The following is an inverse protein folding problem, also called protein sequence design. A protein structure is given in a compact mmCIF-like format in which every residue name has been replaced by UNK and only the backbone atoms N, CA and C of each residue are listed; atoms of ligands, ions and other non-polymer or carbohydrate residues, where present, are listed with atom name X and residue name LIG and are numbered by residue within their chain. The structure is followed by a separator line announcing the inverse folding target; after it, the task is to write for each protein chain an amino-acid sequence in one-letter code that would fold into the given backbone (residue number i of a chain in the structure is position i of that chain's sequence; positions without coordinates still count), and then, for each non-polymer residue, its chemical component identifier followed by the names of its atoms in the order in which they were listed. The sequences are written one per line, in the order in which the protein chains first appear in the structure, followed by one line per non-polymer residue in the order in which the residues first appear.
data_IF_180078702418
#
_entry.id   IF_180078702418
#
_cell.length_a   1.000
_cell.length_b   1.000
_cell.length_c   1.000
_cell.angle_alpha   90.00
_cell.angle_beta   90.00
_cell.angle_gamma   90.00
#
_symmetry.space_group_name_H-M   'P 1'
#
loop_
_entity.id
_entity.type
_entity.pdbx_description
1 polymer ?
#
# COMPACT_ATOMS: atom_id res chain seq x y z
N UNK A 1 -14.93 -12.57 -25.00
CA UNK A 1 -13.70 -12.08 -24.84
C UNK A 1 -14.50 -10.75 -24.39
N UNK A 2 -14.75 -10.44 -23.33
CA UNK A 2 -15.02 -9.11 -22.79
C UNK A 2 -14.73 -7.83 -22.91
N UNK A 3 -15.36 -6.91 -23.71
CA UNK A 3 -14.62 -5.73 -23.95
C UNK A 3 -14.17 -5.14 -22.11
N UNK A 4 -13.36 -4.43 -22.29
CA UNK A 4 -12.49 -3.59 -21.52
C UNK A 4 -13.69 -2.37 -20.93
N UNK A 5 -13.77 -2.24 -19.56
CA UNK A 5 -14.68 -1.40 -19.15
C UNK A 5 -14.23 -0.40 -18.91
N UNK A 6 -15.28 0.84 -19.86
CA UNK A 6 -15.08 2.27 -20.03
C UNK A 6 -15.30 3.05 -19.14
N UNK A 7 -15.92 3.13 -18.16
CA UNK A 7 -16.40 3.61 -17.02
C UNK A 7 -16.09 3.01 -15.53
N UNK A 8 -16.13 3.87 -14.70
CA UNK A 8 -16.02 3.39 -13.24
C UNK A 8 -16.94 2.85 -12.79
N UNK A 9 -18.21 3.03 -12.90
CA UNK A 9 -19.48 2.13 -12.72
C UNK A 9 -19.80 1.25 -13.34
N UNK A 10 -18.52 0.82 -14.77
CA UNK A 10 -18.69 -0.36 -15.45
C UNK A 10 -17.92 -1.44 -14.49
N UNK A 11 -16.88 -0.63 -14.33
CA UNK A 11 -15.59 -1.38 -13.42
C UNK A 11 -15.99 -2.03 -12.03
N UNK A 12 -16.80 -0.69 -11.35
CA UNK A 12 -17.25 -1.62 -10.12
C UNK A 12 -18.47 -2.57 -10.03
N UNK A 13 -19.41 -2.64 -11.74
CA UNK A 13 -20.40 -3.86 -11.99
C UNK A 13 -19.73 -4.60 -12.26
N UNK A 14 -18.62 -4.83 -12.54
CA UNK A 14 -18.08 -6.44 -13.05
C UNK A 14 -17.14 -6.75 -11.92
N UNK A 15 -16.62 -6.14 -10.91
CA UNK A 15 -16.01 -6.44 -9.56
C UNK A 15 -17.24 -6.78 -8.66
N UNK A 16 -18.34 -6.13 -8.88
CA UNK A 16 -19.29 -6.34 -8.11
C UNK A 16 -20.00 -8.41 -8.61
N UNK A 17 -19.87 -7.85 -9.50
CA UNK A 17 -20.93 -9.13 -10.30
C UNK A 17 -19.40 -10.37 -9.80
N UNK A 18 -18.23 -10.10 -9.80
CA UNK A 18 -17.54 -11.01 -9.90
C UNK A 18 -17.10 -11.90 -8.08
N UNK A 19 -17.73 -10.59 -7.49
CA UNK A 19 -18.03 -10.37 -6.08
C UNK A 19 -18.84 -11.65 -5.43
N UNK A 20 -20.20 -11.41 -6.01
CA UNK A 20 -21.71 -12.14 -6.01
C UNK A 20 -21.47 -14.25 -5.96
N UNK A 21 -20.31 -13.97 -7.04
CA UNK A 21 -19.65 -15.03 -7.28
C UNK A 21 -19.13 -15.61 -6.33
N UNK A 22 -19.82 -16.98 -5.60
CA UNK A 22 -19.12 -17.44 -4.11
C UNK A 22 -19.42 -16.83 -2.92
N UNK A 23 -20.43 -16.05 -3.23
CA UNK A 23 -20.45 -15.11 -2.02
C UNK A 23 -20.88 -15.99 -0.34
N UNK A 24 -21.64 -16.75 -0.16
CA UNK A 24 -22.08 -17.78 0.72
C UNK A 24 -20.67 -18.71 1.00
N UNK A 25 -19.63 -18.77 0.55
CA UNK A 25 -18.55 -19.10 1.11
C UNK A 25 -17.52 -17.77 1.92
N UNK A 26 -17.66 -16.33 1.11
CA UNK A 26 -16.90 -15.49 1.54
C UNK A 26 -17.37 -14.74 2.69
N UNK A 27 -19.03 -15.05 2.99
CA UNK A 27 -19.37 -15.00 3.98
C UNK A 27 -19.47 -15.79 5.30
N UNK A 28 -19.24 -17.42 5.12
CA UNK A 28 -18.87 -18.11 5.91
C UNK A 28 -17.81 -17.32 6.05
N UNK A 29 -16.26 -17.85 5.66
CA UNK A 29 -14.96 -17.27 5.83
C UNK A 29 -15.46 -15.90 6.89
N UNK A 30 -15.82 -14.97 6.19
CA UNK A 30 -15.62 -13.35 7.29
C UNK A 30 -16.60 -13.68 8.21
N UNK A 31 -17.87 -14.70 8.46
CA UNK A 31 -18.24 -14.91 9.94
C UNK A 31 -17.65 -15.61 10.88
N UNK A 32 -16.68 -16.79 10.42
CA UNK A 32 -15.67 -17.04 11.20
C UNK A 32 -14.53 -16.53 11.37
N UNK A 33 -13.77 -15.46 10.35
CA UNK A 33 -13.17 -14.14 11.34
C UNK A 33 -13.37 -13.38 11.88
N UNK A 34 -14.80 -12.83 11.76
CA UNK A 34 -15.17 -12.03 13.02
C UNK A 34 -16.15 -12.41 14.61
N UNK A 35 -16.00 -13.95 14.35
CA UNK A 35 -16.02 -14.78 15.60
C UNK A 35 -14.80 -15.00 15.90
N UNK A 36 -13.74 -14.98 15.72
CA UNK A 36 -12.21 -15.21 16.37
C UNK A 36 -11.93 -13.55 16.85
N UNK A 37 -12.13 -12.93 15.75
CA UNK A 37 -11.88 -11.67 16.04
C UNK A 37 -12.57 -11.01 17.54
N UNK A 38 -14.46 -11.31 17.42
CA UNK A 38 -14.72 -11.20 19.02
C UNK A 38 -14.21 -11.60 19.49
N UNK A 39 -14.25 -12.98 19.90
CA UNK A 39 -13.60 -13.97 20.75
C UNK A 39 -12.21 -13.08 21.22
N UNK A 40 -10.68 -13.28 20.46
CA UNK A 40 -9.60 -12.75 20.57
C UNK A 40 -9.85 -11.02 21.63
N UNK A 41 -11.00 -10.52 20.67
CA UNK A 41 -10.76 -8.46 21.25
C UNK A 41 -11.10 -8.84 22.58
N UNK A 42 -12.40 -9.66 22.98
CA UNK A 42 -12.90 -9.41 23.89
C UNK A 42 -12.46 -10.26 25.11
N UNK A 43 -11.29 -10.77 25.08
CA UNK A 43 -10.55 -11.65 25.74
C UNK A 43 -9.49 -10.53 25.86
N UNK A 44 -8.52 -10.10 25.02
CA UNK A 44 -7.56 -9.08 24.98
C UNK A 44 -7.85 -7.63 26.28
N UNK A 45 -9.40 -7.45 26.19
CA UNK A 45 -10.13 -6.22 26.97
C UNK A 45 -9.94 -6.55 28.46
N UNK A 46 -10.68 -7.46 28.55
CA UNK A 46 -10.85 -8.00 29.61
C UNK A 46 -9.31 -8.94 30.37
N UNK A 47 -8.74 -9.23 29.89
CA UNK A 47 -7.85 -10.05 30.80
C UNK A 47 -6.29 -8.71 30.23
N UNK A 48 -5.65 -9.34 29.42
CA UNK A 48 -4.28 -8.25 29.44
C UNK A 48 -4.44 -6.89 29.53
N UNK A 49 -5.60 -6.03 28.75
CA UNK A 49 -5.66 -4.96 29.39
C UNK A 49 -6.00 -4.32 30.43
N UNK A 50 -7.08 -5.76 30.95
CA UNK A 50 -7.74 -5.71 32.32
C UNK A 50 -8.84 -4.45 32.66
N UNK A 51 -9.65 -4.19 31.09
CA UNK A 51 -10.81 -3.63 31.30
C UNK A 51 -10.68 -2.84 30.07
N UNK A 52 -12.03 -1.39 30.24
CA UNK A 52 -12.09 -0.67 29.35
C UNK A 52 -11.15 0.97 29.19
N UNK A 53 -10.44 0.61 30.64
CA UNK A 53 -9.23 2.07 30.82
C UNK A 53 -8.23 1.97 30.05
N UNK A 54 -8.41 3.31 29.09
CA UNK A 54 -6.62 3.25 28.55
C UNK A 54 -6.03 3.52 29.52
N UNK A 55 -4.95 2.96 28.87
CA UNK A 55 -2.92 3.68 29.42
C UNK A 55 -2.70 2.28 30.27
N UNK A 56 -3.54 1.23 30.27
CA UNK A 56 -3.17 -0.11 30.81
C UNK A 56 -1.94 -0.76 30.23
N UNK A 57 -2.25 -0.75 28.94
CA UNK A 57 -0.93 -1.07 28.03
C UNK A 57 -0.63 -0.13 26.70
N UNK A 58 -0.16 0.09 26.67
CA UNK A 58 -0.10 1.05 25.33
C UNK A 58 0.13 0.89 23.52
N UNK A 59 0.37 -0.69 23.96
CA UNK A 59 0.11 -1.37 22.28
C UNK A 59 -1.45 -1.41 22.33
N UNK A 60 -2.09 -2.56 23.51
CA UNK A 60 -3.40 -2.99 23.12
C UNK A 60 -4.43 -2.16 23.20
N UNK A 61 -3.95 -0.42 23.82
CA UNK A 61 -4.67 0.56 23.92
C UNK A 61 -4.79 1.36 22.21
N UNK A 62 -3.94 0.65 21.13
CA UNK A 62 -4.19 0.53 19.62
C UNK A 62 -4.63 -0.30 18.75
N UNK A 63 -4.94 -1.48 19.85
CA UNK A 63 -5.65 -2.48 18.51
C UNK A 63 -7.28 -2.92 19.51
N UNK A 64 -7.52 -2.78 20.54
CA UNK A 64 -8.35 -2.72 20.86
C UNK A 64 -9.67 -1.19 20.82
N UNK A 65 -10.73 -1.81 20.73
CA UNK A 65 -11.47 -0.81 20.94
C UNK A 65 -12.38 -0.43 22.25
N UNK A 66 -11.66 0.36 22.73
CA UNK A 66 -11.60 1.44 23.77
C UNK A 66 -12.60 2.02 23.82
N UNK A 67 -13.60 2.67 24.83
CA UNK A 67 -14.86 3.23 24.64
C UNK A 67 -14.23 4.75 23.89
N UNK A 68 -12.94 5.51 24.54
CA UNK A 68 -12.89 6.60 23.85
C UNK A 68 -11.98 6.53 22.38
N UNK A 69 -11.63 5.01 21.64
CA UNK A 69 -11.26 4.56 21.03
C UNK A 69 -11.65 3.47 19.98
N UNK A 70 -12.86 3.04 20.07
CA UNK A 70 -14.09 2.71 19.29
C UNK A 70 -13.23 2.20 17.96
N UNK A 71 -13.38 3.77 17.41
CA UNK A 71 -13.05 3.96 15.57
C UNK A 71 -11.61 3.17 15.21
N UNK A 72 -10.78 3.75 16.00
CA UNK A 72 -9.15 3.28 16.08
C UNK A 72 -9.19 1.52 16.13
N UNK A 73 -9.65 1.06 17.06
CA UNK A 73 -9.80 -0.25 17.21
C UNK A 73 -10.61 -1.05 16.17
N UNK A 74 -11.69 -0.35 15.72
CA UNK A 74 -12.50 -1.28 14.84
C UNK A 74 -12.10 -0.90 13.27
N UNK A 75 -11.09 -0.04 12.90
CA UNK A 75 -10.49 0.00 12.23
C UNK A 75 -8.83 -0.89 11.67
N UNK A 76 -8.37 -0.82 13.31
CA UNK A 76 -6.86 -1.75 13.04
C UNK A 76 -7.88 -3.17 12.58
N UNK A 77 -8.86 -4.03 13.17
CA UNK A 77 -9.00 -5.09 12.96
C UNK A 77 -9.62 -5.40 11.48
N UNK A 78 -9.91 -4.05 10.84
CA UNK A 78 -10.88 -3.93 9.55
C UNK A 78 -9.53 -4.24 8.65
N UNK A 79 -8.41 -3.22 9.00
CA UNK A 79 -6.84 -2.96 8.47
C UNK A 79 -5.87 -4.71 8.12
N UNK A 80 -6.11 -4.71 9.46
CA UNK A 80 -5.50 -6.15 9.58
C UNK A 80 -6.27 -7.44 8.99
N UNK A 81 -7.48 -7.68 8.44
CA UNK A 81 -7.82 -8.85 8.19
C UNK A 81 -8.00 -8.37 6.68
N UNK A 82 -8.01 -7.47 6.26
CA UNK A 82 -8.13 -7.03 4.91
C UNK A 82 -6.95 -6.92 4.56
N UNK A 83 -5.37 -6.46 5.03
CA UNK A 83 -4.38 -6.85 4.30
C UNK A 83 -3.72 -8.42 4.18
N UNK A 84 -4.51 -9.17 5.84
CA UNK A 84 -3.93 -10.98 5.98
C UNK A 84 -4.78 -11.17 4.43
N UNK A 85 -5.58 -10.87 3.98
CA UNK A 85 -6.53 -11.39 3.18
C UNK A 85 -5.73 -11.36 2.03
N UNK A 86 -5.67 -10.28 1.77
CA UNK A 86 -4.88 -9.80 0.45
C UNK A 86 -3.61 -10.23 0.04
N UNK A 87 -3.33 -10.02 1.14
CA UNK A 87 -1.78 -11.39 1.12
C UNK A 87 -1.57 -12.49 0.82
N UNK A 88 -2.71 -13.34 1.28
CA UNK A 88 -2.72 -14.70 1.61
C UNK A 88 -3.54 -14.91 -0.08
N UNK A 89 -4.08 -14.13 -0.67
CA UNK A 89 -4.96 -14.36 -2.12
C UNK A 89 -3.62 -13.80 -3.19
N UNK A 90 -3.04 -13.18 -2.80
CA UNK A 90 -2.07 -12.42 -3.58
C UNK A 90 -0.92 -13.92 -3.83
N UNK A 91 -0.54 -14.38 -2.39
CA UNK A 91 0.45 -15.43 -2.46
C UNK A 91 -0.18 -16.89 -3.07
N UNK A 92 -1.63 -17.14 -2.75
CA UNK A 92 -2.19 -18.23 -3.69
C UNK A 92 -2.56 -18.11 -4.96
N UNK A 93 -2.75 -16.46 -5.64
CA UNK A 93 -2.65 -16.97 -7.02
C UNK A 93 -1.79 -16.20 -7.92
N UNK A 94 -0.97 -15.72 -7.41
CA UNK A 94 0.59 -15.71 -7.75
C UNK A 94 1.91 -16.24 -7.79
N UNK A 95 2.07 -16.70 -6.31
CA UNK A 95 3.40 -17.27 -5.75
C UNK A 95 3.67 -16.57 -4.86
N UNK A 96 4.95 -16.83 -4.36
CA UNK A 96 5.72 -16.07 -3.64
C UNK A 96 6.79 -15.68 -4.24
N UNK A 97 7.36 -16.25 -5.21
CA UNK A 97 8.31 -15.93 -6.05
C UNK A 97 8.26 -14.32 -6.56
N UNK A 98 6.60 -14.19 -7.69
CA UNK A 98 6.64 -13.54 -8.58
C UNK A 98 6.41 -11.81 -7.56
N UNK A 99 5.55 -12.14 -6.15
CA UNK A 99 5.66 -11.32 -5.45
C UNK A 99 7.07 -10.55 -4.56
N UNK A 100 7.84 -11.53 -4.46
CA UNK A 100 9.10 -10.91 -4.41
C UNK A 100 9.86 -9.93 -5.64
N UNK A 101 9.42 -10.79 -6.56
CA UNK A 101 10.63 -10.13 -7.93
C UNK A 101 9.56 -8.56 -7.65
N UNK A 102 8.60 -8.52 -7.69
CA UNK A 102 7.91 -7.44 -8.04
C UNK A 102 8.30 -6.43 -7.06
N UNK A 103 8.44 -7.10 -5.48
CA UNK A 103 9.09 -5.66 -4.75
C UNK A 103 10.30 -5.14 -5.01
N UNK A 104 11.38 -6.12 -5.24
CA UNK A 104 12.65 -5.75 -6.25
C UNK A 104 13.00 -4.66 -6.83
N UNK A 105 11.54 -4.85 -7.75
CA UNK A 105 11.70 -4.11 -8.95
C UNK A 105 11.19 -2.49 -8.67
N UNK A 106 10.05 -2.59 -7.87
CA UNK A 106 9.52 -1.18 -7.50
C UNK A 106 10.54 0.09 -7.18
N UNK A 107 11.69 0.37 -6.60
CA UNK A 107 12.41 1.44 -6.03
C UNK A 107 12.69 1.67 -8.01
N UNK A 108 13.29 1.00 -8.84
CA UNK A 108 13.76 1.31 -10.09
C UNK A 108 12.71 2.10 -10.74
N UNK A 109 11.49 1.58 -10.53
CA UNK A 109 9.80 2.27 -10.98
C UNK A 109 9.69 3.72 -10.62
N UNK A 110 10.05 3.38 -9.19
CA UNK A 110 9.43 4.59 -8.84
C UNK A 110 10.77 5.98 -8.61
N UNK A 111 11.81 5.57 -9.07
CA UNK A 111 13.08 6.52 -10.00
C UNK A 111 12.58 6.65 -11.22
N UNK A 112 11.94 6.38 -12.12
CA UNK A 112 11.26 6.35 -13.20
C UNK A 112 10.04 7.25 -13.27
N UNK A 113 9.47 6.65 -12.40
CA UNK A 113 8.11 7.40 -12.53
C UNK A 113 8.51 9.40 -11.88
N UNK A 114 9.67 9.16 -10.78
CA UNK A 114 10.10 10.61 -10.38
C UNK A 114 10.92 11.64 -11.55
N UNK A 115 11.58 10.80 -12.67
CA UNK A 115 12.24 11.39 -13.95
C UNK A 115 10.77 11.85 -14.79
N UNK A 116 9.70 10.59 -15.06
CA UNK A 116 8.97 11.06 -15.88
C UNK A 116 7.92 12.61 -15.28
N UNK A 117 7.81 12.37 -14.15
CA UNK A 117 6.78 13.35 -13.21
C UNK A 117 7.44 14.68 -13.87
N UNK A 118 9.06 14.71 -13.99
CA UNK A 118 9.66 16.18 -13.95
C UNK A 118 10.06 16.76 -12.61
N UNK A 119 11.50 17.61 -12.75
CA UNK A 119 12.07 18.09 -11.21
C UNK A 119 10.71 18.76 -10.50
N UNK A 120 10.12 19.40 -10.95
CA UNK A 120 9.53 20.29 -9.93
C UNK A 120 8.27 19.20 -9.14
N UNK A 121 7.24 18.54 -10.52
CA UNK A 121 6.46 17.98 -10.00
C UNK A 121 6.55 16.75 -9.02
N UNK A 122 7.67 15.83 -9.15
CA UNK A 122 7.97 15.29 -8.41
C UNK A 122 7.90 14.99 -7.19
N UNK A 123 8.52 16.32 -6.31
CA UNK A 123 8.77 16.74 -4.59
C UNK A 123 7.59 16.98 -4.47
N UNK A 124 6.46 18.26 -5.37
CA UNK A 124 5.20 17.97 -5.04
C UNK A 124 4.42 17.21 -4.06
N UNK A 125 4.03 16.36 -5.42
CA UNK A 125 3.51 15.17 -5.20
C UNK A 125 3.44 14.12 -4.19
N UNK A 126 4.95 14.26 -3.92
CA UNK A 126 5.58 12.98 -2.68
C UNK A 126 5.17 13.40 -1.53
N UNK A 127 5.44 15.28 -1.03
CA UNK A 127 4.97 16.32 0.18
C UNK A 127 3.91 16.24 0.13
N UNK A 128 3.22 16.69 -1.16
CA UNK A 128 1.22 16.62 -1.07
C UNK A 128 0.74 14.95 -0.53
N UNK A 129 1.56 14.16 -1.20
CA UNK A 129 0.49 13.07 -0.27
C UNK A 129 1.09 12.70 1.27
N UNK A 130 2.35 12.54 1.27
CA UNK A 130 2.61 12.44 2.71
C UNK A 130 2.58 13.59 3.46
N UNK A 131 2.00 15.18 3.50
CA UNK A 131 1.10 15.79 4.26
C UNK A 131 -0.32 15.27 4.24
N UNK A 132 -1.34 14.99 3.38
CA UNK A 132 -2.43 14.03 3.71
C UNK A 132 -2.18 12.95 4.26
N UNK A 133 -1.52 12.35 4.23
CA UNK A 133 -1.56 10.62 5.04
C UNK A 133 -1.14 11.21 6.66
N UNK A 134 0.12 12.13 6.62
CA UNK A 134 -0.02 12.71 8.61
C UNK A 134 -1.12 13.26 8.75
N UNK A 135 -1.84 14.04 8.42
CA UNK A 135 -2.93 14.70 8.88
C UNK A 135 -3.76 13.53 9.07
N UNK A 136 -4.19 12.76 8.09
CA UNK A 136 -5.08 11.67 8.39
C UNK A 136 -5.08 10.52 9.67
N UNK A 137 -3.09 10.76 9.54
CA UNK A 137 -2.55 9.96 10.80
C UNK A 137 -2.93 10.39 11.90
N UNK A 138 -3.05 11.85 12.14
CA UNK A 138 -3.77 12.68 13.74
C UNK A 138 -5.03 12.11 13.81
N UNK A 139 -6.01 12.41 12.73
CA UNK A 139 -7.36 11.47 13.09
C UNK A 139 -7.61 10.26 13.36
N UNK A 140 -6.56 9.62 12.77
CA UNK A 140 -6.78 8.15 13.32
C UNK A 140 -6.53 7.82 14.63
N UNK A 141 -5.47 8.48 15.46
CA UNK A 141 -4.91 8.58 16.43
C UNK A 141 -4.43 7.24 17.14
N UNK A 142 -4.41 6.38 16.12
CA UNK A 142 -3.45 4.96 16.17
C UNK A 142 -2.25 4.55 15.18
N UNK A 143 -1.46 4.06 16.16
CA UNK A 143 -0.22 4.14 15.30
C UNK A 143 -0.17 3.08 14.70
N UNK A 144 -0.59 2.04 14.82
CA UNK A 144 -0.34 0.63 14.17
C UNK A 144 -1.59 0.60 13.23
N UNK A 145 -2.99 1.19 13.04
CA UNK A 145 -3.66 1.80 11.86
C UNK A 145 -2.93 2.30 10.82
N UNK A 146 -2.08 3.64 11.59
CA UNK A 146 -0.93 4.16 10.95
C UNK A 146 -0.02 3.46 9.64
N UNK A 147 0.70 2.37 10.90
CA UNK A 147 1.47 1.57 9.82
C UNK A 147 0.91 0.42 9.13
N UNK A 148 -0.21 -0.16 9.60
CA UNK A 148 -1.30 -0.47 8.17
C UNK A 148 -1.62 -0.20 6.96
N UNK A 149 -1.87 1.17 7.24
CA UNK A 149 -2.09 2.06 6.04
C UNK A 149 -0.91 2.40 4.85
N UNK A 150 0.16 2.45 5.76
CA UNK A 150 1.75 2.38 5.03
C UNK A 150 1.89 0.73 4.36
N UNK A 151 1.65 0.20 4.95
CA UNK A 151 1.85 -0.92 4.86
C UNK A 151 0.93 -1.52 3.17
N UNK A 152 -0.31 -0.82 3.34
CA UNK A 152 -1.42 -0.84 2.18
C UNK A 152 -0.69 -0.06 1.31
N UNK A 153 0.11 0.77 1.37
CA UNK A 153 0.63 1.64 0.46
C UNK A 153 1.76 1.49 -0.41
N UNK A 154 2.18 0.34 0.58
CA UNK A 154 3.69 -0.07 0.25
C UNK A 154 2.96 -1.27 -0.91
N UNK A 155 2.10 -2.12 -0.35
CA UNK A 155 1.44 -3.14 -1.34
C UNK A 155 0.92 -2.62 -2.23
N UNK A 156 0.56 -1.37 -2.60
CA UNK A 156 -0.21 -0.52 -3.71
C UNK A 156 0.82 -0.37 -4.93
N UNK A 157 2.35 -0.12 -4.21
CA UNK A 157 3.40 0.64 -5.00
C UNK A 157 3.79 -0.92 -5.76
N UNK A 158 3.94 -2.27 -4.64
CA UNK A 158 4.28 -3.31 -5.43
C UNK A 158 3.70 -3.89 -6.28
N UNK A 159 1.71 -3.98 -6.37
CA UNK A 159 1.25 -3.94 -7.62
C UNK A 159 1.08 -3.10 -8.71
N UNK A 160 1.58 -1.99 -8.51
CA UNK A 160 1.99 -0.90 -9.86
C UNK A 160 0.27 -0.79 -10.22
N UNK A 161 0.75 -0.88 -11.88
CA UNK A 161 -0.75 -0.80 -12.82
C UNK A 161 -1.68 -1.98 -12.86
N UNK A 162 -1.08 -3.24 -12.23
CA UNK A 162 -2.49 -4.74 -12.52
C UNK A 162 -2.96 -3.86 -11.12
N UNK A 163 -3.03 -3.00 -10.37
CA UNK A 163 -3.68 -3.31 -9.50
C UNK A 163 -5.54 -2.67 -9.68
N UNK A 164 -6.45 -3.10 -9.20
CA UNK A 164 -7.87 -2.02 -8.76
C UNK A 164 -7.72 -0.98 -8.52
N UNK A 165 -7.11 -0.83 -7.47
CA UNK A 165 -6.76 0.84 -7.33
C UNK A 165 -6.06 1.77 -8.39
N UNK A 166 -5.42 1.23 -9.21
CA UNK A 166 -4.97 2.18 -10.53
C UNK A 166 -5.97 2.02 -11.38
N UNK A 167 -6.40 1.09 -12.06
CA UNK A 167 -7.87 0.61 -12.40
C UNK A 167 -8.82 1.58 -12.61
N UNK A 168 -9.14 1.78 -10.79
CA UNK A 168 -10.61 3.04 -10.16
C UNK A 168 -9.40 3.79 -10.31
N UNK A 169 -8.95 4.65 -10.36
CA UNK A 169 -8.71 5.72 -10.21
C UNK A 169 -8.26 6.16 -11.59
N UNK A 170 -7.93 5.45 -12.53
CA UNK A 170 -7.77 5.90 -14.09
C UNK A 170 -8.92 6.13 -14.62
N UNK A 171 -10.07 4.97 -14.25
CA UNK A 171 -11.65 5.48 -14.92
C UNK A 171 -12.22 6.12 -14.49
N UNK A 172 -12.16 6.02 -13.14
CA UNK A 172 -12.42 7.75 -12.34
C UNK A 172 -12.53 8.61 -12.60
N UNK A 173 -11.06 8.68 -12.94
CA UNK A 173 -10.22 10.15 -13.58
C UNK A 173 -10.72 10.84 -15.16
N UNK A 174 -11.11 9.24 -15.28
CA UNK A 174 -11.75 9.61 -17.35
C UNK A 174 -13.47 9.88 -16.85
N UNK A 175 -13.96 9.37 -16.00
CA UNK A 175 -15.59 10.03 -15.58
C UNK A 175 -15.34 11.15 -15.17
N UNK A 176 -14.64 11.63 -14.35
CA UNK A 176 -14.56 13.06 -13.53
C UNK A 176 -14.17 14.28 -15.18
N UNK A 177 -13.33 13.71 -15.70
CA UNK A 177 -13.35 14.51 -17.30
C UNK A 177 -14.08 14.99 -18.17
N UNK A 178 -14.87 13.61 -18.19
CA UNK A 178 -16.59 13.53 -19.10
C UNK A 178 -17.35 14.48 -18.34
N UNK A 179 -17.47 14.37 -17.05
CA UNK A 179 -18.64 15.25 -16.03
C UNK A 179 -18.18 16.92 -16.55
N UNK A 180 -17.03 17.07 -16.29
CA UNK A 180 -16.42 18.57 -16.34
C UNK A 180 -16.38 18.83 -18.16
N UNK A 181 -16.85 17.90 -18.99
CA UNK A 181 -16.88 18.17 -20.18
C UNK A 181 -15.56 18.89 -20.93
N UNK A 182 -14.58 17.88 -20.61
CA UNK A 182 -13.56 18.37 -21.05
C UNK A 182 -13.27 18.01 -22.71
N UNK A 183 -12.70 18.93 -24.06
CA UNK A 183 -12.95 18.15 -25.27
C UNK A 183 -11.66 17.12 -25.63
N UNK A 184 -10.84 17.22 -24.87
CA UNK A 184 -9.72 16.10 -25.16
C UNK A 184 -9.45 15.46 -23.87
N UNK A 185 -9.87 14.37 -23.25
CA UNK A 185 -9.27 13.25 -21.81
C UNK A 185 -8.57 13.43 -21.68
N UNK A 186 -7.20 13.59 -20.97
CA UNK A 186 -5.94 13.47 -21.14
C UNK A 186 -5.63 12.05 -19.99
N UNK A 187 -4.98 11.42 -20.23
CA UNK A 187 -5.02 10.42 -19.73
C UNK A 187 -4.21 10.50 -18.16
N UNK A 188 -4.38 9.51 -16.79
CA UNK A 188 -4.03 9.86 -15.80
C UNK A 188 -2.33 9.11 -15.92
N UNK A 189 -1.48 10.21 -15.58
CA UNK A 189 -0.02 9.94 -15.49
C UNK A 189 -0.41 9.08 -13.96
N UNK A 190 0.24 7.90 -14.74
CA UNK A 190 0.59 6.82 -13.25
C UNK A 190 2.01 6.89 -12.72
N UNK A 191 2.70 7.92 -13.06
CA UNK A 191 4.28 8.67 -12.18
C UNK A 191 4.11 9.08 -11.14
N UNK A 192 2.31 10.11 -11.75
CA UNK A 192 2.42 10.97 -10.35
C UNK A 192 1.60 10.50 -9.58
N UNK A 193 0.30 9.34 -9.82
CA UNK A 193 -0.09 8.35 -8.84
C UNK A 193 0.32 7.64 -7.87
N UNK A 194 1.69 7.23 -8.72
CA UNK A 194 2.67 6.21 -8.07
C UNK A 194 3.52 7.27 -6.72
N UNK A 195 4.26 8.82 -6.86
CA UNK A 195 4.59 9.56 -6.63
C UNK A 195 3.76 9.78 -5.08
N UNK A 196 2.97 10.07 -5.44
CA UNK A 196 1.64 10.80 -4.40
C UNK A 196 1.18 9.34 -3.26
N UNK A 197 1.26 7.85 -3.51
CA UNK A 197 0.89 6.94 -2.89
C UNK A 197 2.33 6.89 -2.37
N UNK A 198 3.36 6.81 -2.85
CA UNK A 198 5.03 6.92 -1.82
C UNK A 198 4.57 8.34 -1.18
N UNK A 199 4.40 9.10 -1.35
CA UNK A 199 4.15 10.11 -0.18
C UNK A 199 3.32 9.78 0.52
N UNK A 200 2.37 9.19 0.47
CA UNK A 200 1.28 9.28 1.71
C UNK A 200 1.74 7.72 2.30
N UNK A 201 2.51 6.40 1.59
CA UNK A 201 2.95 5.66 2.10
C UNK A 201 3.69 5.83 3.86
N UNK A 202 4.64 7.09 3.26
CA UNK A 202 5.88 7.62 3.87
C UNK A 202 5.07 8.43 4.93
N UNK A 203 4.25 9.17 4.98
CA UNK A 203 3.27 10.30 6.22
C UNK A 203 2.84 9.18 6.86
N UNK A 204 1.79 7.95 6.35
CA UNK A 204 1.41 7.11 7.36
C UNK A 204 2.63 6.23 7.96
N UNK A 205 3.95 6.07 7.13
CA UNK A 205 4.66 5.25 8.49
C UNK A 205 5.72 6.06 9.17
N UNK A 206 6.10 7.60 8.74
CA UNK A 206 6.03 8.11 9.91
C UNK A 206 4.78 9.00 10.59
N UNK A 207 3.73 8.80 10.37
CA UNK A 207 2.30 8.98 11.58
C UNK A 207 2.29 7.73 12.33
N UNK A 208 2.72 6.51 12.22
CA UNK A 208 3.33 5.09 12.95
C UNK A 208 4.34 5.53 14.05
N UNK A 209 5.76 5.83 13.53
CA UNK A 209 6.78 6.54 14.38
C UNK A 209 6.70 7.81 15.39
N UNK A 210 5.72 9.10 14.79
CA UNK A 210 5.71 9.96 15.70
C UNK A 210 4.65 9.62 16.97
N UNK A 211 5.27 10.54 18.06
CA UNK A 211 4.06 10.44 19.25
C UNK A 211 2.98 11.39 19.04
N UNK A 212 2.19 11.04 18.47
CA UNK A 212 0.82 11.97 18.69
C UNK A 212 -0.28 11.39 20.25
N UNK A 213 -0.63 12.32 20.91
CA UNK A 213 -0.68 13.93 20.74
C UNK A 213 -0.14 14.07 21.91
N UNK A 214 0.38 15.83 22.25
CA UNK A 214 0.10 16.55 21.47
C UNK A 214 0.83 16.86 20.42
N UNK A 215 2.07 16.58 19.87
CA UNK A 215 3.13 17.18 19.35
C UNK A 215 3.29 16.73 18.05
N UNK A 216 2.67 15.60 17.56
CA UNK A 216 2.83 15.34 16.02
C UNK A 216 1.52 15.97 15.55
N UNK A 217 0.58 16.03 16.01
CA UNK A 217 -0.52 17.13 14.88
C UNK A 217 0.29 18.65 14.82
N UNK A 218 0.87 18.95 15.35
CA UNK A 218 1.47 20.57 15.11
C UNK A 218 2.61 20.09 14.05
N UNK A 219 3.10 19.17 13.56
CA UNK A 219 4.04 18.95 12.86
C UNK A 219 3.17 18.65 11.23
N UNK A 220 2.15 17.89 11.63
CA UNK A 220 1.65 17.69 10.31
C UNK A 220 0.50 18.17 9.83
N UNK A 221 0.21 19.72 10.59
CA UNK A 221 -0.62 20.83 10.36
C UNK A 221 0.66 21.94 9.20
N UNK A 222 1.45 22.25 10.16
CA UNK A 222 2.73 22.82 9.87
C UNK A 222 3.46 22.32 8.27
N UNK A 223 3.37 21.17 7.77
CA UNK A 223 3.99 20.68 6.69
C UNK A 223 3.14 20.34 5.77
N UNK A 224 1.21 20.58 6.32
CA UNK A 224 0.17 20.72 5.45
C UNK A 224 0.31 21.97 4.69
N UNK A 225 1.09 22.69 5.72
CA UNK A 225 0.99 24.29 5.23
C UNK A 225 1.88 24.58 4.44
N UNK A 226 3.30 24.28 4.68
CA UNK A 226 3.71 24.20 3.74
C UNK A 226 3.78 23.81 2.54
N UNK A 227 3.46 22.62 2.07
CA UNK A 227 2.85 21.82 1.08
C UNK A 227 1.90 23.32 0.33
N UNK A 228 0.73 23.80 1.16
CA UNK A 228 -0.57 24.39 0.61
C UNK A 228 0.51 25.99 0.37
N UNK A 229 1.57 26.19 0.66
CA UNK A 229 2.20 27.28 0.56
C UNK A 229 2.66 27.17 -1.10
N UNK A 230 3.33 26.01 -0.80
CA UNK A 230 4.11 25.25 -2.70
C UNK A 230 3.13 25.39 -3.74
N UNK A 231 1.65 24.81 -3.18
CA UNK A 231 0.82 24.50 -4.20
C UNK A 231 0.17 25.71 -4.49
N UNK A 232 -0.15 26.95 -3.72
CA UNK A 232 -0.53 27.91 -4.45
C UNK A 232 0.46 29.36 -4.59
N UNK A 233 1.79 28.46 -4.37
CA UNK A 233 2.69 29.65 -4.92
C UNK A 233 2.30 28.79 -6.80
N UNK A 234 2.77 27.63 -6.60
CA UNK A 234 2.59 27.01 -8.35
C UNK A 234 1.29 27.36 -9.10
N UNK A 235 0.28 27.09 -8.02
CA UNK A 235 -0.97 27.38 -9.01
C UNK A 235 -1.10 29.08 -9.45
N UNK A 236 -0.24 30.24 -8.67
CA UNK A 236 -0.05 31.40 -9.05
C UNK A 236 0.23 31.66 -10.68
N UNK A 237 1.30 30.94 -10.81
CA UNK A 237 1.93 30.52 -12.03
C UNK A 237 1.25 30.21 -13.13
N UNK A 238 -0.08 29.27 -12.93
CA UNK A 238 -0.56 28.28 -13.83
C UNK A 238 -2.45 28.33 -13.60
N UNK A 239 -3.42 29.82 -14.37
CA UNK A 239 -4.21 29.90 -13.70
C UNK A 239 -5.24 28.84 -14.36
N UNK A 240 -6.62 27.70 -13.71
CA UNK A 240 -6.92 26.77 -14.36
C UNK A 240 -7.34 25.86 -13.36
N UNK A 241 -6.21 25.51 -12.60
CA UNK A 241 -6.87 23.63 -11.77
C UNK A 241 -6.46 24.08 -10.34
N UNK A 242 -5.91 25.37 -9.36
CA UNK A 242 -5.95 25.74 -8.53
C UNK A 242 -6.93 25.50 -7.22
N UNK A 243 -8.36 26.06 -7.78
CA UNK A 243 -9.11 26.37 -6.94
C UNK A 243 -9.28 24.94 -6.14
N UNK A 244 -9.94 23.90 -6.95
CA UNK A 244 -10.48 22.76 -6.11
C UNK A 244 -9.67 22.50 -5.26
N UNK A 245 -8.20 22.05 -5.33
CA UNK A 245 -7.32 21.95 -4.52
C UNK A 245 -7.36 22.63 -2.90
N UNK A 246 -7.32 24.41 -2.98
CA UNK A 246 -7.61 24.81 -2.14
C UNK A 246 -8.87 24.67 -1.09
N UNK A 247 -9.79 24.22 -1.86
CA UNK A 247 -11.31 23.99 -1.53
C UNK A 247 -11.37 23.07 -0.61
N UNK A 248 -10.87 21.80 -1.15
CA UNK A 248 -10.65 20.60 -0.37
C UNK A 248 -9.75 20.55 0.62
N UNK A 249 -8.69 21.43 0.52
CA UNK A 249 -7.48 21.57 1.70
C UNK A 249 -8.39 22.32 2.91
N UNK A 250 -9.23 23.20 3.07
CA UNK A 250 -10.17 24.19 4.10
C UNK A 250 -10.91 23.57 4.70
N UNK A 251 -11.46 22.62 4.06
CA UNK A 251 -12.74 22.02 4.50
C UNK A 251 -11.95 20.58 5.16
N UNK A 252 -10.87 20.39 5.00
CA UNK A 252 -9.92 19.36 5.65
C UNK A 252 -9.41 19.90 7.32
N UNK A 253 -9.11 21.19 7.09
CA UNK A 253 -8.41 21.93 7.98
C UNK A 253 -9.53 22.12 9.26
N UNK A 254 -10.96 22.58 8.26
CA UNK A 254 -11.88 22.89 9.33
C UNK A 254 -12.39 21.54 10.10
N UNK A 255 -12.45 20.27 9.51
CA UNK A 255 -12.85 19.21 9.73
C UNK A 255 -12.07 18.60 11.15
N UNK A 256 -10.28 18.87 10.98
CA UNK A 256 -9.53 18.77 11.78
C UNK A 256 -9.64 19.33 13.29
N UNK A 257 -10.44 20.82 13.31
CA UNK A 257 -10.57 21.10 14.17
C UNK A 257 -11.77 20.84 14.73
N UNK A 258 -12.49 20.58 14.74
CA UNK A 258 -13.76 20.21 15.69
C UNK A 258 -14.10 18.79 15.91
N UNK A 259 -12.69 17.93 15.21
CA UNK A 259 -12.35 16.75 15.79
C UNK A 259 -12.03 16.25 17.14
N UNK A 260 -11.43 17.61 17.57
CA UNK A 260 -10.01 17.92 19.19
C UNK A 260 -11.07 17.90 19.98
N UNK A 261 -12.30 18.31 19.91
CA UNK A 261 -13.46 18.90 21.05
C UNK A 261 -14.09 17.75 22.00
N UNK A 262 -13.97 16.94 21.90
CA UNK A 262 -15.15 15.80 22.65
C UNK A 262 -14.20 14.76 23.18
N UNK A 263 -14.23 14.25 24.33
CA UNK A 263 -13.58 13.22 25.40
C UNK A 263 -14.55 12.81 26.05
N UNK A 264 -15.41 12.19 25.88
CA UNK A 264 -15.68 11.67 26.92
C UNK A 264 -14.99 10.91 28.33
N UNK A 265 -14.90 10.78 29.39
CA UNK A 265 -14.33 9.78 30.63
C UNK A 265 -15.30 8.74 30.93
N UNK A 266 -15.51 7.73 31.34
CA UNK A 266 -16.20 7.04 31.72
C UNK A 266 -15.05 5.62 32.86
N UNK A 267 -15.89 5.48 33.87
CA UNK A 267 -15.44 5.25 34.93
C UNK A 267 -15.35 4.19 35.73
N UNK A 268 -16.18 2.87 35.37
CA UNK A 268 -16.16 1.54 35.06
C UNK A 268 -16.21 0.49 34.69
N UNK A 269 -14.75 -0.14 34.19
CA UNK A 269 -13.45 -0.95 34.22
C UNK A 269 -13.65 -2.38 33.63
N UNK A 270 -14.56 -2.85 34.51
CA UNK A 270 -15.19 -4.29 34.04
C UNK A 270 -13.77 -5.70 33.47
N UNK A 271 -12.73 -5.15 34.35
CA UNK A 271 -11.54 -5.81 33.97
C UNK A 271 -11.63 -7.35 35.02
N UNK A 272 -11.30 -8.64 34.55
CA UNK A 272 -10.96 -9.86 35.09
C UNK A 272 -10.66 -9.79 36.26
N UNK A 273 -9.53 -8.99 36.96
CA UNK A 273 -9.51 -8.81 38.39
C UNK A 273 -10.54 -8.37 39.31
N UNK A 274 -10.91 -7.32 38.98
CA UNK A 274 -11.98 -6.51 39.61
C UNK A 274 -13.52 -7.56 39.89
N UNK A 275 -13.41 -8.25 38.68
CA UNK A 275 -14.55 -9.56 38.73
C UNK A 275 -14.29 -10.41 39.62
N UNK A 276 -13.16 -10.57 40.53
CA UNK A 276 -12.78 -11.77 41.44
C UNK A 276 -11.72 -13.05 40.52
N UNK A 277 -11.67 -12.55 39.48
CA UNK A 277 -10.43 -13.19 38.63
C UNK A 277 -10.81 -14.74 38.07
N UNK A 278 -12.85 -15.12 38.41
CA UNK A 278 -13.01 -15.70 37.56
C UNK A 278 -13.94 -15.40 36.70
N UNK A 279 -14.11 -16.60 35.55
CA UNK A 279 -15.38 -16.65 34.68
C UNK A 279 -16.27 -16.58 34.79
N UNK A 280 -17.06 -17.23 35.93
CA UNK A 280 -18.43 -16.65 36.55
C UNK A 280 -18.20 -15.42 37.55
N UNK A 281 -17.45 -15.07 38.27
CA UNK A 281 -17.44 -13.40 38.34
C UNK A 281 -17.04 -12.64 37.60
N UNK A 282 -16.78 -12.81 36.15
CA UNK A 282 -16.69 -11.85 34.99
C UNK A 282 -17.81 -11.62 34.71
N UNK A 283 -18.56 -13.04 34.47
CA UNK A 283 -19.75 -12.98 33.75
C UNK A 283 -21.13 -12.99 34.38
N UNK A 284 -20.79 -12.92 35.78
CA UNK A 284 -22.00 -12.31 36.70
C UNK A 284 -21.64 -10.37 36.64
N UNK A 285 -21.00 -9.76 36.02
CA UNK A 285 -20.02 -8.47 36.75
C UNK A 285 -21.20 -7.65 35.76
N UNK A 286 -21.10 -6.22 35.81
CA UNK A 286 -21.89 -5.37 35.09
C UNK A 286 -20.90 -5.17 33.74
N UNK A 287 -19.74 -5.18 33.81
CA UNK A 287 -18.43 -4.82 32.66
C UNK A 287 -19.07 -5.99 31.80
N UNK A 288 -19.01 -7.27 32.09
CA UNK A 288 -19.15 -8.40 30.91
C UNK A 288 -19.95 -7.93 30.13
N UNK A 289 -21.14 -7.85 30.12
CA UNK A 289 -22.20 -7.61 28.74
C UNK A 289 -21.82 -6.31 28.24
N UNK A 290 -20.86 -5.08 28.36
CA UNK A 290 -20.28 -4.08 27.97
C UNK A 290 -19.34 -4.53 27.08
N UNK A 291 -18.33 -5.52 27.35
CA UNK A 291 -17.18 -6.08 26.65
C UNK A 291 -17.48 -6.94 25.75
N UNK A 292 -18.53 -7.51 26.03
CA UNK A 292 -19.21 -8.33 24.62
C UNK A 292 -19.30 -7.82 24.03
N UNK A 293 -20.63 -6.49 23.97
CA UNK A 293 -20.89 -5.63 23.22
C UNK A 293 -20.19 -4.95 22.77
N UNK A 294 -18.55 -4.39 23.02
CA UNK A 294 -17.72 -3.86 22.60
C UNK A 294 -16.73 -4.22 21.46
N UNK A 295 -17.14 -5.51 21.63
CA UNK A 295 -16.45 -6.41 20.58
C UNK A 295 -16.71 -6.98 19.08
N UNK A 296 -18.26 -6.24 18.74
CA UNK A 296 -19.24 -6.60 17.94
C UNK A 296 -18.77 -5.82 16.87
N UNK A 297 -18.06 -4.51 17.20
CA UNK A 297 -17.27 -3.37 16.30
C UNK A 297 -16.27 -4.06 15.70
N UNK A 298 -15.66 -4.35 16.31
CA UNK A 298 -13.93 -4.71 15.75
C UNK A 298 -14.51 -6.42 15.07
N UNK A 299 -15.20 -6.99 15.31
CA UNK A 299 -16.00 -8.54 14.62
C UNK A 299 -16.44 -7.74 12.92
N UNK A 300 -17.02 -6.74 13.23
CA UNK A 300 -18.02 -6.59 12.11
C UNK A 300 -16.67 -5.78 11.15
N UNK A 301 -15.73 -4.78 11.69
CA UNK A 301 -14.63 -4.91 10.91
C UNK A 301 -13.63 -5.65 10.78
N UNK A 302 -13.48 -6.60 11.01
CA UNK A 302 -12.61 -7.65 10.52
C UNK A 302 -13.41 -8.44 9.42
N UNK A 303 -14.49 -9.11 9.47
CA UNK A 303 -15.36 -9.07 8.60
C UNK A 303 -15.36 -8.30 6.94
N UNK A 304 -15.68 -7.40 7.69
CA UNK A 304 -15.68 -6.02 6.18
C UNK A 304 -14.16 -6.17 5.66
N UNK A 305 -12.98 -6.58 6.40
CA UNK A 305 -11.78 -5.94 6.48
C UNK A 305 -11.60 -7.93 5.51
N UNK A 306 -12.01 -8.70 5.50
CA UNK A 306 -12.02 -10.18 4.79
C UNK A 306 -12.35 -9.54 3.13
N UNK A 307 -14.33 -9.14 3.72
CA UNK A 307 -14.39 -8.93 2.29
C UNK A 307 -14.21 -8.14 1.50
N UNK A 308 -13.26 -7.10 1.81
CA UNK A 308 -12.73 -6.16 0.89
C UNK A 308 -11.50 -6.56 0.43
N UNK A 309 -10.64 -7.35 1.39
CA UNK A 309 -9.36 -8.01 0.79
C UNK A 309 -9.93 -9.54 -0.59
N UNK A 310 -10.91 -9.94 -0.06
CA UNK A 310 -11.42 -10.83 -1.45
C UNK A 310 -12.11 -9.96 -2.35
N UNK A 311 -12.63 -9.24 -2.11
CA UNK A 311 -13.02 -8.07 -3.75
C UNK A 311 -12.10 -7.36 -4.12
N UNK A 312 -10.43 -7.00 -3.24
CA UNK A 312 -9.63 -6.54 -3.85
C UNK A 312 -8.60 -7.34 -4.68
N UNK A 313 -8.64 -8.64 -3.80
CA UNK A 313 -7.21 -9.49 -4.48
C UNK A 313 -8.23 -10.47 -5.49
N UNK A 314 -9.35 -10.04 -5.76
CA UNK A 314 -10.85 -11.26 -6.48
C UNK A 314 -10.76 -10.93 -7.44
N UNK A 315 -10.21 -10.04 -8.26
CA UNK A 315 -9.72 -9.48 -9.67
C UNK A 315 -9.41 -11.08 -10.80
N UNK A 316 -10.38 -10.68 -11.99
CA UNK A 316 -9.48 -12.00 -12.57
C UNK A 316 -8.50 -11.96 -13.45
N UNK A 317 -7.40 -12.90 -13.41
CA UNK A 317 -6.04 -12.97 -14.18
C UNK A 317 -6.10 -12.09 -15.19
N UNK A 318 -6.67 -12.40 -15.82
CA UNK A 318 -7.46 -11.83 -17.50
C UNK A 318 -7.72 -10.59 -17.68
N UNK A 319 -8.15 -9.57 -16.58
CA UNK A 319 -8.26 -8.34 -16.49
C UNK A 319 -6.49 -7.79 -15.86
N UNK A 320 -5.77 -8.45 -14.88
CA UNK A 320 -4.87 -8.38 -14.90
C UNK A 320 -3.35 -8.17 -15.22
N UNK A 321 -4.02 -8.92 -17.14
CA UNK A 321 -2.58 -9.52 -17.85
C UNK A 321 -2.78 -9.13 -19.37
N UNK A 322 -4.43 -8.23 -19.21
CA UNK A 322 -4.76 -8.03 -20.59
C UNK A 322 -4.32 -6.79 -21.30
N UNK A 323 -3.51 -6.39 -21.69
CA UNK A 323 -2.66 -5.72 -23.08
C UNK A 323 -3.04 -3.63 -22.79
N UNK A 324 -3.90 -3.54 -22.40
CA UNK A 324 -4.54 -2.63 -22.83
C UNK A 324 -3.80 -1.56 -21.89
N UNK A 325 -3.41 -1.87 -20.57
CA UNK A 325 -2.62 -0.88 -19.97
C UNK A 325 -1.02 -0.86 -20.35
N UNK A 326 -0.69 -1.33 -21.45
CA UNK A 326 0.66 -2.02 -21.87
C UNK A 326 0.35 -0.44 -23.16
N UNK A 327 -0.84 -0.80 -23.92
CA UNK A 327 -1.35 -0.02 -25.19
C UNK A 327 -1.23 1.72 -24.72
N UNK A 328 -1.69 1.81 -23.74
CA UNK A 328 -1.74 3.61 -23.19
C UNK A 328 -0.97 4.11 -22.90
N UNK A 329 0.66 3.46 -23.06
CA UNK A 329 2.04 3.37 -21.92
C UNK A 329 2.63 3.72 -23.49
N UNK A 330 2.78 2.66 -24.76
CA UNK A 330 3.38 3.03 -25.79
C UNK A 330 2.70 4.46 -26.54
N UNK A 331 2.03 4.92 -25.94
CA UNK A 331 1.61 6.30 -27.03
C UNK A 331 2.50 7.49 -26.07
N UNK A 332 2.68 7.15 -24.81
CA UNK A 332 3.32 8.14 -23.98
C UNK A 332 4.97 7.99 -24.41
N UNK A 333 5.38 7.19 -24.99
CA UNK A 333 7.38 6.88 -24.95
C UNK A 333 7.30 7.58 -26.40
N UNK A 334 6.23 7.55 -27.18
CA UNK A 334 6.51 8.49 -28.71
C UNK A 334 8.03 9.60 -28.15
N UNK A 335 8.83 9.86 -28.23
CA UNK A 335 9.94 10.92 -28.31
C UNK A 335 9.05 12.11 -28.50
N UNK A 336 8.74 13.03 -27.49
CA UNK A 336 8.41 14.14 -28.18
C UNK A 336 9.53 14.72 -28.98
N UNK A 337 8.57 14.83 -30.56
CA UNK A 337 8.39 15.64 -31.16
C UNK A 337 9.86 16.99 -31.51
N UNK A 338 10.74 16.57 -31.91
CA UNK A 338 11.67 17.82 -31.54
C UNK A 338 10.92 19.42 -31.64
N UNK A 339 11.99 20.16 -30.58
CA UNK A 339 11.29 21.57 -30.85
C UNK A 339 10.82 21.93 -32.27
N UNK A 340 9.77 22.37 -32.61
CA UNK A 340 9.27 23.29 -33.60
C UNK A 340 10.30 24.29 -33.78
N UNK A 341 11.47 24.39 -34.54
CA UNK A 341 11.98 25.43 -34.69
C UNK A 341 13.57 25.33 -34.18
N UNK A 342 14.24 23.82 -34.12
CA UNK A 342 15.35 23.34 -34.23
C UNK A 342 15.34 23.34 -35.94
N UNK A 343 16.43 24.57 -36.59
CA UNK A 343 16.26 24.47 -38.22
C UNK A 343 16.94 22.88 -38.58
N UNK A 344 16.10 22.38 -39.61
CA UNK A 344 16.51 21.24 -40.35
C UNK A 344 18.30 21.13 -40.55
N UNK A 345 18.38 20.13 -39.81
CA UNK A 345 19.41 19.81 -39.93
C UNK A 345 20.30 19.67 -41.39
N UNK A 346 21.21 20.79 -41.88
CA UNK A 346 21.67 20.96 -43.00
C UNK A 346 21.91 20.13 -43.63
N UNK A 347 21.35 19.29 -45.10
CA UNK A 347 21.26 18.58 -45.51
C UNK A 347 22.64 17.78 -45.69
N UNK A 348 22.73 16.60 -44.57
CA UNK A 348 24.18 15.58 -44.55
C UNK A 348 24.54 15.66 -45.88
N UNK A 349 25.61 16.37 -46.11
CA UNK A 349 26.68 16.22 -46.96
C UNK A 349 26.95 15.04 -47.55
N UNK A 350 26.47 14.52 -48.97
CA UNK A 350 26.26 13.01 -49.19
C UNK A 350 27.73 11.95 -48.32
N UNK A 351 27.36 11.11 -47.77
CA UNK A 351 28.23 10.90 -47.29
C UNK A 351 29.10 9.84 -48.19
N UNK A 352 30.19 9.54 -47.97
CA UNK A 352 31.65 9.51 -48.83
C UNK A 352 30.85 7.67 -49.44
N UNK A 353 30.95 7.38 -50.87
CA UNK A 353 30.80 6.20 -50.91
C UNK A 353 31.39 5.11 -50.17
N UNK A 354 30.68 3.78 -49.52
CA UNK A 354 31.19 3.01 -48.91
C UNK A 354 32.66 2.44 -49.45
N UNK A 355 33.57 2.12 -48.56
CA UNK A 355 35.27 1.83 -49.34
C UNK A 355 34.92 0.55 -49.90
N UNK A 356 35.46 0.16 -51.32
CA UNK A 356 35.19 -0.96 -52.03
C UNK A 356 35.15 -2.67 -50.66
N UNK A 357 34.64 -3.27 -51.23
CA UNK A 357 34.92 -4.91 -50.64
C UNK A 357 36.65 -5.17 -50.24
N UNK A 358 36.47 -5.26 -49.18
CA UNK A 358 38.10 -5.85 -49.08
C UNK A 358 38.27 -7.53 -49.43
N UNK A 359 39.23 -7.75 -50.64
CA UNK A 359 38.97 -9.14 -50.69
C UNK A 359 39.17 -10.34 -49.65
N UNK A 360 38.23 -10.98 -49.35
CA UNK A 360 38.22 -12.30 -48.92
C UNK A 360 39.67 -12.51 -48.85
N UNK A 361 40.75 -12.54 -47.03
CA UNK A 361 41.62 -13.30 -47.36
C UNK A 361 41.35 -14.85 -46.88
N UNK A 362 41.31 -15.80 -47.57
CA UNK A 362 41.21 -16.88 -47.55
C UNK A 362 42.61 -17.38 -46.66
N UNK A 363 42.79 -18.47 -45.98
CA UNK A 363 44.04 -19.35 -45.46
C UNK A 363 43.69 -19.33 -43.64
N UNK A 364 42.56 -20.65 -43.73
CA UNK A 364 43.89 -21.54 -43.15
C UNK A 364 44.65 -22.03 -42.17
N UNK A 365 44.67 -22.29 -40.97
CA UNK A 365 45.03 -23.84 -40.41
C UNK A 365 44.99 -23.71 -38.91
N UNK A 366 44.86 -24.98 -38.28
CA UNK A 366 43.90 -25.12 -37.10
C UNK A 366 45.36 -24.56 -36.41
N UNK A 367 45.58 -23.72 -34.95
CA UNK A 367 47.15 -23.87 -34.31
C UNK A 367 46.71 -24.84 -32.99
N UNK A 368 47.66 -26.22 -32.83
CA UNK A 368 47.88 -26.64 -32.14
C UNK A 368 48.03 -26.08 -30.56
N UNK A 369 47.38 -26.74 -29.79
CA UNK A 369 47.66 -26.36 -28.23
C UNK A 369 49.56 -26.29 -27.74
N UNK A 370 49.59 -24.35 -27.40
CA UNK A 370 51.14 -24.68 -26.96
C UNK A 370 51.33 -24.93 -25.49
N UNK A 371 52.05 -25.95 -24.98
CA UNK A 371 52.60 -26.23 -23.77
C UNK A 371 52.91 -24.86 -22.90
N UNK A 372 52.92 -24.42 -22.12
CA UNK A 372 53.60 -23.90 -21.25
C UNK A 372 52.95 -22.25 -20.43
N UNK A 373 50.70 -22.14 -20.50
CA UNK A 373 50.83 -21.59 -19.97
C UNK A 373 50.99 -21.21 -18.59
N UNK A 374 51.49 -20.88 -17.69
CA UNK A 374 51.46 -20.73 -16.13
C UNK A 374 49.62 -20.45 -15.78
N UNK A 375 49.44 -21.17 -14.78
CA UNK A 375 48.19 -20.40 -13.97
C UNK A 375 48.44 -19.10 -13.98
N UNK A 376 47.57 -18.14 -13.68
CA UNK A 376 47.44 -16.62 -13.26
C UNK A 376 47.14 -17.29 -11.44
N UNK A 377 48.22 -16.46 -11.13
CA UNK A 377 47.63 -16.32 -9.01
C UNK A 377 46.41 -15.09 -9.46
N UNK A 378 45.83 -15.55 -8.56
CA UNK A 378 44.76 -14.64 -8.17
C UNK A 378 43.06 -15.30 -8.20
N UNK A 379 42.93 -16.38 -8.64
CA UNK A 379 41.42 -16.94 -8.83
C UNK A 379 41.52 -17.83 -7.69
N UNK A 380 40.29 -17.32 -6.92
CA UNK A 380 39.76 -18.26 -4.93
C UNK A 380 39.45 -19.16 -5.53
N UNK A 381 39.91 -20.36 -4.68
CA UNK A 381 40.09 -21.68 -4.58
C UNK A 381 38.38 -22.29 -4.46
N UNK A 382 38.22 -23.13 -4.78
CA UNK A 382 36.50 -23.56 -4.59
C UNK A 382 36.48 -24.18 -3.57
N UNK A 383 35.09 -23.84 -2.70
CA UNK A 383 35.09 -24.15 -1.56
C UNK A 383 34.58 -25.54 -1.36
N UNK A 384 35.21 -26.29 -0.43
CA UNK A 384 34.99 -27.16 0.46
C UNK A 384 33.61 -27.71 0.46
N UNK A 385 33.79 -29.47 0.24
CA UNK A 385 32.58 -29.73 0.37
C UNK A 385 31.66 -29.25 1.74
N UNK A 386 30.55 -29.60 1.75
CA UNK A 386 30.48 -29.88 3.64
C UNK A 386 30.27 -30.66 4.06
N UNK A 387 30.89 -30.64 5.30
CA UNK A 387 31.22 -31.83 6.30
C UNK A 387 29.34 -31.90 7.00
N UNK A 388 29.54 -33.40 7.05
CA UNK A 388 28.13 -34.12 7.55
C UNK A 388 28.19 -33.64 8.72
N UNK A 389 26.53 -33.14 9.38
CA UNK A 389 26.36 -32.84 11.05
C UNK A 389 26.20 -33.81 11.72
N UNK A 390 26.59 -33.88 12.97
CA UNK A 390 26.65 -35.08 13.95
C UNK A 390 25.14 -35.45 14.23
N UNK A 391 24.53 -36.29 14.57
CA UNK A 391 23.29 -35.95 15.04
C UNK A 391 23.04 -35.96 16.48
N UNK A 392 21.95 -35.60 17.36
CA UNK A 392 21.21 -35.21 18.12
C UNK A 392 21.56 -36.05 19.58
N UNK A 393 22.03 -35.94 20.60
CA UNK A 393 21.64 -37.08 21.20
C UNK A 393 20.19 -37.45 21.95
N UNK A 394 19.86 -39.17 22.37
CA UNK A 394 18.85 -39.18 22.42
C UNK A 394 18.64 -38.75 23.88
N UNK A 395 17.80 -38.33 24.00
CA UNK A 395 17.02 -37.74 25.29
C UNK A 395 16.20 -39.02 26.64
N UNK A 396 17.41 -38.97 27.76
CA UNK A 396 16.95 -40.26 28.09
C UNK A 396 15.24 -39.74 29.29
N UNK A 397 15.05 -40.98 29.07
CA UNK A 397 13.34 -40.51 30.39
C UNK A 397 13.85 -40.57 31.45
N UNK A 398 13.16 -40.17 32.04
CA UNK A 398 13.46 -40.29 33.80
C UNK A 398 12.24 -41.47 34.22
N UNK A 399 12.98 -41.96 35.13
CA UNK A 399 12.36 -43.64 35.51
C UNK A 399 11.27 -42.50 36.45
N UNK A 400 9.98 -43.24 36.53
CA UNK A 400 8.93 -42.50 37.36
C UNK A 400 8.90 -43.60 38.30
N UNK A 401 8.92 -42.87 39.76
CA UNK A 401 8.16 -43.24 40.61
C UNK A 401 7.19 -42.24 41.72
#
# INVERSE_FOLDING_TARGET
MTKPPQTLAQFLALLGRGFLKGLPWKLALAGGIALATWIIHTYLLVGPNGGFAPGTNPFLDQVLALSDRVRSGTLFWLLLSSLATLLIMRLVRFGVRPTLRQVGQTPGWLRHSARQAGSLAWPLLLLGGMAIALLLGTFLTSRVVSLQLAIAGLGALVIRQSGALFMGLHLGWRDVQRWTRRAQPTSLNLAWAGLATLGATLGFLAASGLPFPPYGGCVGVVLLGLAMAAVIAWVKTRPGSGQLLLWLLINAGVALLLALVTRPVWADDGGWQEAGGTLSGWLQSPGAARAIAMGVLPAMGAAGGVLLGLFSGGLPRSLAESDWLAADSSDTLQPVPAPAGTPPAPPESAAPPPPPPQPAKADATPHAPRPGQAPKPGEPAAKPAATAKPAPPEAVKPAAT
#
